data_IF_885874161921
#
_entry.id   IF_885874161921
#
_cell.length_a   1.000
_cell.length_b   1.000
_cell.length_c   1.000
_cell.angle_alpha   90.00
_cell.angle_beta   90.00
_cell.angle_gamma   90.00
#
_symmetry.space_group_name_H-M   'P 1'
#
loop_
_entity.id
_entity.type
_entity.pdbx_description
1 polymer ?
#
# COMPACT_ATOMS: atom_id res chain seq x y z
N UNK A 1 6.06 35.17 -11.81
CA UNK A 1 5.71 33.75 -12.64
C UNK A 1 5.96 33.18 -11.25
N UNK A 2 5.07 32.10 -10.79
CA UNK A 2 5.11 31.14 -9.30
C UNK A 2 4.41 29.83 -9.49
N UNK A 3 5.16 29.48 -9.56
CA UNK A 3 5.03 27.76 -9.92
C UNK A 3 4.81 26.79 -8.94
N UNK A 4 3.22 26.39 -8.68
CA UNK A 4 3.30 25.38 -7.62
C UNK A 4 3.30 23.95 -7.88
N UNK A 5 3.42 23.44 -6.98
CA UNK A 5 3.12 21.77 -7.20
C UNK A 5 2.02 21.13 -6.04
N UNK A 6 1.06 20.90 -6.34
CA UNK A 6 -0.07 19.89 -5.86
C UNK A 6 -0.27 19.06 -5.32
N UNK A 7 -1.24 18.63 -4.64
CA UNK A 7 -1.62 16.98 -4.98
C UNK A 7 -3.62 17.33 -5.52
N UNK A 8 -4.28 16.11 -5.72
CA UNK A 8 -5.56 16.43 -6.54
C UNK A 8 -6.20 17.42 -5.54
N UNK A 9 -6.12 17.84 -3.83
CA UNK A 9 -6.51 18.42 -3.26
C UNK A 9 -6.66 19.75 -3.09
N UNK A 10 -4.89 20.16 -3.75
CA UNK A 10 -4.81 21.40 -3.44
C UNK A 10 -3.65 21.40 -2.61
N UNK A 11 -2.89 20.47 -2.02
CA UNK A 11 -2.44 20.72 -0.95
C UNK A 11 -1.02 20.74 -1.38
N UNK A 12 -0.20 21.13 -0.99
CA UNK A 12 1.44 21.46 -1.03
C UNK A 12 2.28 20.58 -0.92
N UNK A 13 2.84 19.55 -2.25
CA UNK A 13 3.71 18.63 -2.25
C UNK A 13 5.37 19.05 -2.25
N UNK A 14 5.53 20.62 -2.49
CA UNK A 14 6.84 20.99 -2.43
C UNK A 14 7.53 22.43 -2.70
N UNK A 15 7.80 23.29 -2.31
CA UNK A 15 8.31 23.95 -2.21
C UNK A 15 7.84 25.22 -3.46
N UNK A 16 6.83 25.79 -3.77
CA UNK A 16 7.23 26.84 -4.71
C UNK A 16 7.85 27.44 -5.61
N UNK A 17 8.00 27.17 -7.02
CA UNK A 17 9.23 28.20 -7.54
C UNK A 17 8.79 29.93 -7.78
N UNK A 18 10.03 30.66 -8.03
CA UNK A 18 9.89 32.14 -8.62
C UNK A 18 10.78 32.51 -9.48
N UNK A 19 9.76 32.42 -11.17
CA UNK A 19 10.59 32.95 -12.07
C UNK A 19 10.33 34.42 -12.24
N UNK A 20 11.41 35.27 -12.62
CA UNK A 20 11.27 36.70 -12.81
C UNK A 20 11.95 36.90 -14.08
N UNK A 21 11.51 37.73 -14.72
CA UNK A 21 11.60 38.41 -16.53
C UNK A 21 10.91 39.35 -16.63
N UNK A 22 11.89 39.92 -18.07
CA UNK A 22 11.02 41.12 -18.77
C UNK A 22 9.87 40.71 -18.90
N UNK A 23 9.27 41.93 -19.30
CA UNK A 23 7.56 42.03 -20.08
C UNK A 23 7.67 41.25 -21.12
N UNK A 24 6.96 40.41 -21.89
CA UNK A 24 6.74 39.87 -23.49
C UNK A 24 8.49 38.70 -23.57
N UNK A 25 9.30 38.38 -22.32
CA UNK A 25 10.05 37.30 -22.46
C UNK A 25 9.77 36.61 -22.74
N UNK A 26 10.23 35.08 -23.36
CA UNK A 26 8.99 33.62 -22.49
C UNK A 26 9.80 32.77 -21.25
N UNK A 27 9.18 32.01 -21.07
CA UNK A 27 9.60 31.40 -19.69
C UNK A 27 9.05 30.30 -19.82
N UNK A 28 9.94 29.11 -19.48
CA UNK A 28 9.81 27.52 -19.52
C UNK A 28 9.80 27.08 -18.10
N UNK A 29 8.30 26.08 -17.63
CA UNK A 29 8.79 25.25 -16.53
C UNK A 29 8.12 24.12 -16.20
N UNK A 30 9.12 23.32 -15.29
CA UNK A 30 8.87 21.79 -15.74
C UNK A 30 8.51 21.68 -14.18
N UNK A 31 7.65 20.05 -14.43
CA UNK A 31 7.25 19.10 -13.17
C UNK A 31 8.80 18.83 -12.32
N UNK A 32 8.82 19.24 -11.12
CA UNK A 32 9.17 17.86 -10.37
C UNK A 32 9.73 16.66 -10.00
N UNK A 33 10.74 15.90 -10.16
CA UNK A 33 10.65 14.77 -9.38
C UNK A 33 10.53 14.88 -7.73
N UNK A 34 8.85 13.81 -7.23
CA UNK A 34 8.81 13.99 -5.98
C UNK A 34 8.69 12.46 -5.76
N UNK A 35 9.23 12.20 -4.96
CA UNK A 35 9.32 10.73 -4.30
C UNK A 35 8.24 10.13 -4.00
N UNK A 36 7.47 8.85 -4.49
CA UNK A 36 6.08 8.78 -4.25
C UNK A 36 4.87 9.73 -4.97
N UNK A 37 5.15 10.17 -5.87
CA UNK A 37 4.13 10.93 -6.51
C UNK A 37 4.65 10.86 -7.93
N UNK A 38 3.45 11.38 -8.76
CA UNK A 38 3.50 10.83 -10.17
C UNK A 38 2.79 12.38 -11.10
N UNK A 39 3.00 12.67 -11.78
CA UNK A 39 2.39 14.20 -12.52
C UNK A 39 1.11 13.83 -12.91
N UNK A 40 -0.13 14.24 -12.84
CA UNK A 40 -1.21 13.85 -13.35
C UNK A 40 -1.69 14.52 -14.00
N UNK A 41 -1.26 16.26 -14.17
CA UNK A 41 -1.76 17.26 -15.13
C UNK A 41 -0.36 18.06 -14.91
N UNK A 42 -0.11 18.13 -16.05
CA UNK A 42 1.17 19.30 -16.62
C UNK A 42 -0.06 20.62 -17.41
N UNK A 43 0.25 21.87 -16.73
CA UNK A 43 -0.96 22.71 -17.24
C UNK A 43 -0.40 23.72 -18.32
N UNK A 44 -1.53 23.67 -19.03
CA UNK A 44 -1.31 24.62 -20.27
C UNK A 44 -0.32 25.64 -20.36
N UNK A 45 -0.51 26.51 -19.64
CA UNK A 45 0.24 27.77 -19.25
C UNK A 45 2.03 27.25 -18.71
N UNK A 46 2.54 25.52 -18.78
CA UNK A 46 4.04 25.33 -18.18
C UNK A 46 5.01 26.62 -19.07
N UNK A 47 4.87 26.93 -20.52
CA UNK A 47 5.61 27.97 -21.12
C UNK A 47 4.49 28.92 -21.34
N UNK A 48 4.80 30.47 -21.72
CA UNK A 48 4.17 31.80 -22.08
C UNK A 48 5.33 32.69 -21.91
N UNK A 49 4.83 33.65 -22.00
CA UNK A 49 5.46 34.46 -21.91
C UNK A 49 5.44 35.88 -20.18
N UNK A 50 5.77 36.38 -19.34
CA UNK A 50 6.04 37.17 -18.81
C UNK A 50 5.31 38.80 -18.68
N UNK A 51 3.97 38.60 -17.87
CA UNK A 51 3.07 40.12 -18.18
C UNK A 51 3.45 40.61 -16.65
N UNK A 52 2.62 41.73 -17.03
CA UNK A 52 2.73 42.94 -15.81
C UNK A 52 1.79 42.44 -14.70
N UNK A 53 1.38 41.27 -15.09
CA UNK A 53 0.32 40.76 -13.45
C UNK A 53 0.85 39.30 -13.24
N UNK A 54 0.42 39.31 -11.79
CA UNK A 54 1.17 37.89 -11.64
C UNK A 54 0.68 36.37 -12.09
N UNK A 55 1.38 35.47 -12.93
CA UNK A 55 1.02 34.90 -13.15
C UNK A 55 1.16 33.15 -12.19
N UNK A 56 0.44 32.34 -12.38
CA UNK A 56 0.83 30.78 -11.75
C UNK A 56 0.78 29.82 -12.35
N UNK A 57 1.65 28.88 -12.52
CA UNK A 57 1.49 27.93 -12.83
C UNK A 57 1.45 26.43 -11.94
N UNK A 58 0.63 25.52 -12.24
CA UNK A 58 0.35 24.85 -11.58
C UNK A 58 0.35 23.59 -11.52
N UNK A 59 1.05 22.62 -11.18
CA UNK A 59 0.96 21.06 -11.88
C UNK A 59 0.58 20.26 -10.57
N UNK A 60 -0.36 19.62 -10.66
CA UNK A 60 -0.93 18.42 -9.71
C UNK A 60 -0.28 17.42 -10.41
N UNK A 61 -0.64 16.42 -9.04
CA UNK A 61 0.18 15.19 -9.25
C UNK A 61 -0.66 14.03 -8.13
N UNK A 62 -0.48 13.17 -8.47
CA UNK A 62 -1.47 11.69 -7.74
C UNK A 62 -0.19 10.99 -7.03
N UNK A 63 -0.46 10.02 -5.94
CA UNK A 63 -0.01 8.91 -5.90
C UNK A 63 0.60 8.33 -6.77
N UNK A 64 1.79 7.67 -6.80
CA UNK A 64 2.92 6.88 -7.61
C UNK A 64 2.10 5.26 -7.89
N UNK A 65 1.82 4.27 -8.68
CA UNK A 65 1.84 3.42 -8.63
C UNK A 65 2.73 2.49 -6.83
N UNK A 66 1.95 1.70 -6.56
CA UNK A 66 2.63 0.97 -5.85
C UNK A 66 3.41 -0.59 -6.39
N UNK A 67 4.51 -1.29 -6.04
CA UNK A 67 4.58 -2.67 -5.98
C UNK A 67 3.49 -3.54 -6.22
N UNK A 68 3.46 -4.75 -7.26
CA UNK A 68 2.04 -5.31 -6.91
C UNK A 68 2.45 -6.43 -5.99
N UNK A 69 1.08 -6.73 -5.52
CA UNK A 69 0.78 -8.00 -4.09
C UNK A 69 0.53 -8.76 -5.38
N UNK A 70 1.73 -10.51 -5.11
CA UNK A 70 1.53 -11.42 -5.92
C UNK A 70 0.67 -12.38 -4.47
N UNK A 71 -0.41 -13.30 -4.79
CA UNK A 71 -1.02 -13.89 -3.91
C UNK A 71 -0.86 -15.43 -4.02
N UNK A 72 -0.52 -15.82 -3.34
CA UNK A 72 0.02 -17.61 -3.72
C UNK A 72 -0.96 -18.68 -2.78
N UNK A 73 -0.99 -19.26 -3.40
CA UNK A 73 -2.21 -20.47 -2.86
C UNK A 73 -1.19 -21.84 -2.63
N UNK A 74 -0.89 -22.25 -1.69
CA UNK A 74 -0.10 -23.28 -1.46
C UNK A 74 -0.03 -24.86 -0.70
N UNK A 75 0.34 -25.77 -0.85
CA UNK A 75 0.27 -26.57 0.22
C UNK A 75 1.64 -26.29 1.19
N UNK A 76 1.51 -27.31 2.47
CA UNK A 76 2.80 -26.94 3.40
C UNK A 76 4.03 -27.28 2.99
N UNK A 77 4.03 -28.17 1.44
CA UNK A 77 5.32 -28.42 1.37
C UNK A 77 5.58 -26.96 -0.07
N UNK A 78 4.79 -26.18 0.02
CA UNK A 78 4.87 -25.42 -1.07
C UNK A 78 4.52 -25.26 -2.32
N UNK A 79 3.69 -26.85 -3.01
CA UNK A 79 3.33 -26.71 -4.10
C UNK A 79 1.94 -25.79 -4.56
N UNK A 80 1.93 -25.63 -5.63
CA UNK A 80 1.13 -24.44 -5.39
C UNK A 80 -0.34 -24.79 -6.03
N UNK A 81 -1.63 -24.73 -5.49
CA UNK A 81 -2.64 -25.62 -5.40
C UNK A 81 -3.60 -24.90 -6.43
N UNK A 82 -3.31 -23.45 -6.52
CA UNK A 82 -3.88 -22.51 -7.87
C UNK A 82 -3.33 -21.00 -7.57
N UNK A 83 -3.25 -21.38 -9.19
CA UNK A 83 -2.95 -19.91 -9.62
C UNK A 83 -2.82 -18.42 -9.09
N UNK A 84 -1.39 -18.37 -8.87
CA UNK A 84 -1.97 -16.47 -8.26
C UNK A 84 -2.11 -15.70 -8.47
N UNK A 85 -2.95 -14.67 -7.71
CA UNK A 85 -3.58 -13.61 -7.64
C UNK A 85 -2.62 -12.44 -7.88
N UNK A 86 -2.84 -11.06 -8.58
CA UNK A 86 -1.93 -10.59 -8.75
C UNK A 86 -2.95 -8.90 -8.17
N UNK A 87 -2.63 -8.04 -7.52
CA UNK A 87 -2.71 -6.74 -6.93
C UNK A 87 -2.22 -5.87 -7.76
N UNK A 88 -2.81 -4.68 -7.88
CA UNK A 88 -2.12 -3.88 -8.26
C UNK A 88 -3.17 -2.11 -7.89
N UNK A 89 -2.27 -1.66 -7.39
CA UNK A 89 -2.50 0.12 -6.46
C UNK A 89 -2.11 0.97 -6.56
N UNK A 90 -2.24 2.46 -6.24
CA UNK A 90 -1.37 3.10 -5.37
C UNK A 90 -0.86 3.30 -3.98
N UNK A 91 0.39 3.74 -4.26
CA UNK A 91 1.37 3.49 -3.10
C UNK A 91 0.27 4.24 -2.15
N UNK A 92 0.47 3.53 -0.89
CA UNK A 92 0.07 4.02 0.54
C UNK A 92 -1.12 3.44 0.40
N UNK A 93 -1.94 3.18 -0.50
CA UNK A 93 -3.22 2.22 -0.41
C UNK A 93 -3.67 1.36 0.26
N UNK A 94 -4.47 0.64 0.87
CA UNK A 94 -4.61 -0.27 1.59
C UNK A 94 -5.26 -1.26 0.17
N UNK A 95 -4.78 -2.38 0.89
CA UNK A 95 -5.66 -3.55 -0.04
C UNK A 95 -5.53 -4.70 1.14
N UNK A 96 -6.96 -5.53 0.72
CA UNK A 96 -7.25 -6.84 1.63
C UNK A 96 -7.40 -8.39 0.92
N UNK A 97 -7.41 -9.35 0.60
CA UNK A 97 -7.27 -10.41 0.30
C UNK A 97 -7.88 -11.65 0.90
N UNK A 98 -8.42 -12.36 0.26
CA UNK A 98 -8.97 -13.41 1.52
C UNK A 98 -8.72 -15.03 0.74
N UNK A 99 -8.51 -15.70 1.67
CA UNK A 99 -8.65 -17.53 0.93
C UNK A 99 -9.45 -17.84 0.22
N UNK A 100 -8.65 -18.47 -1.24
CA UNK A 100 -10.04 -18.63 -2.45
C UNK A 100 -10.61 -20.53 -1.07
N UNK A 101 -11.19 -20.61 -1.73
CA UNK A 101 -11.72 -21.87 -1.57
C UNK A 101 -11.33 -22.68 -2.43
N UNK A 102 -10.60 -23.98 -2.08
CA UNK A 102 -10.38 -24.91 -3.16
C UNK A 102 -10.68 -26.32 -2.50
N UNK A 103 -11.58 -27.22 -3.72
CA UNK A 103 -11.97 -28.31 -3.21
C UNK A 103 -10.81 -29.63 -2.76
N UNK A 104 -11.14 -29.94 -1.53
CA UNK A 104 -10.16 -31.26 -0.90
C UNK A 104 -9.28 -30.11 -0.38
N UNK A 105 -8.97 -29.06 0.03
CA UNK A 105 -7.82 -28.11 0.56
C UNK A 105 -8.60 -27.57 1.72
N UNK A 106 -8.27 -27.51 3.22
CA UNK A 106 -8.88 -26.76 4.00
C UNK A 106 -7.29 -25.53 4.37
N UNK A 107 -8.07 -24.23 5.17
CA UNK A 107 -7.21 -22.99 4.93
C UNK A 107 -6.46 -23.27 6.86
N UNK A 108 -5.23 -23.87 6.67
CA UNK A 108 -4.65 -23.62 7.81
C UNK A 108 -4.45 -22.34 8.65
N UNK A 109 -4.09 -21.35 7.88
CA UNK A 109 -4.06 -20.00 8.52
C UNK A 109 -4.42 -18.71 7.90
N UNK A 110 -4.72 -17.83 8.12
CA UNK A 110 -5.09 -16.46 7.26
C UNK A 110 -3.66 -16.18 7.67
N UNK A 111 -2.83 -15.37 6.52
CA UNK A 111 -1.41 -14.93 7.15
C UNK A 111 -1.96 -13.67 7.52
N UNK A 112 -0.51 -13.13 8.55
CA UNK A 112 -0.65 -11.64 8.90
C UNK A 112 -1.06 -10.44 7.79
N UNK A 113 -0.38 -10.56 6.53
CA UNK A 113 -0.28 -9.89 5.73
C UNK A 113 -1.59 -9.63 4.66
N UNK A 114 -2.16 -10.06 4.96
CA UNK A 114 -3.45 -10.29 4.06
C UNK A 114 -4.15 -9.50 3.84
N UNK A 115 -4.12 -8.69 5.07
CA UNK A 115 -4.68 -7.11 4.81
C UNK A 115 -3.39 -6.30 4.99
N UNK A 116 -3.17 -5.33 3.93
CA UNK A 116 -1.90 -4.20 4.01
C UNK A 116 -1.65 -2.76 3.52
N UNK A 117 -1.15 -2.61 3.01
CA UNK A 117 -1.17 -1.20 2.26
C UNK A 117 -0.21 -1.74 0.69
N UNK A 118 0.00 -0.70 -0.64
CA UNK A 118 1.01 -1.16 -0.91
C UNK A 118 2.09 -0.51 -0.95
N UNK A 119 3.39 -1.02 -1.38
CA UNK A 119 4.69 -0.13 -1.05
C UNK A 119 5.08 -0.20 -2.32
N UNK A 120 6.58 0.58 -2.01
CA UNK A 120 7.46 0.93 -3.46
C UNK A 120 8.31 -0.92 -3.78
N UNK A 121 7.74 -2.05 -2.57
CA UNK A 121 8.76 -2.87 -2.55
C UNK A 121 7.55 -4.34 -2.74
N UNK A 122 7.81 -4.97 -4.23
CA UNK A 122 6.82 -5.99 -4.26
C UNK A 122 6.79 -6.99 -3.04
N UNK A 123 5.13 -7.32 -3.09
CA UNK A 123 4.96 -8.03 -1.81
C UNK A 123 4.42 -9.67 -2.22
N UNK A 124 4.10 -10.41 -1.23
CA UNK A 124 3.74 -11.72 -1.70
C UNK A 124 2.81 -12.27 -0.26
N UNK A 125 1.69 -12.66 -0.55
CA UNK A 125 0.96 -12.98 0.67
C UNK A 125 0.66 -14.68 -0.07
N UNK A 126 0.79 -15.48 1.06
CA UNK A 126 0.85 -16.49 1.36
C UNK A 126 -0.24 -17.48 2.20
N UNK A 127 -1.48 -17.92 1.39
CA UNK A 127 -2.28 -18.51 2.03
C UNK A 127 -1.62 -20.63 1.94
N UNK A 128 -1.81 -20.82 3.12
CA UNK A 128 -0.78 -22.47 2.76
C UNK A 128 -2.49 -23.40 3.13
N UNK A 129 -2.31 -24.37 3.05
CA UNK A 129 -3.62 -25.41 3.23
C UNK A 129 -3.07 -26.41 3.71
N UNK A 130 -3.80 -27.17 4.05
CA UNK A 130 -3.76 -28.77 4.45
C UNK A 130 -5.01 -29.73 3.21
N UNK A 131 -4.72 -31.02 3.11
CA UNK A 131 -5.59 -31.31 2.38
C UNK A 131 -6.54 -31.95 3.46
N UNK A 132 -7.65 -32.09 2.95
CA UNK A 132 -8.77 -32.22 3.83
C UNK A 132 -9.22 -33.78 3.92
N UNK A 133 -8.66 -34.61 4.80
CA UNK A 133 -9.52 -36.15 4.47
C UNK A 133 -11.04 -35.89 4.98
N UNK A 134 -11.45 -36.52 3.33
CA UNK A 134 -12.59 -37.17 3.45
C UNK A 134 -12.94 -37.79 4.59
N UNK A 135 -14.11 -37.47 5.77
CA UNK A 135 -14.61 -38.61 6.40
C UNK A 135 -14.91 -39.48 5.87
N UNK A 136 -14.70 -40.79 6.82
CA UNK A 136 -15.31 -42.14 6.27
C UNK A 136 -16.71 -41.97 6.32
N UNK A 137 -17.32 -41.92 5.06
CA UNK A 137 -18.62 -42.03 4.94
C UNK A 137 -19.21 -42.81 5.60
N UNK A 138 -20.18 -42.43 6.72
CA UNK A 138 -21.21 -43.24 6.92
C UNK A 138 -21.87 -43.84 6.04
N UNK A 139 -21.70 -44.84 5.49
CA UNK A 139 -22.96 -45.47 4.62
C UNK A 139 -24.04 -45.39 5.20
N UNK A 140 -25.13 -44.45 4.31
CA UNK A 140 -26.32 -44.62 4.50
C UNK A 140 -26.83 -44.99 3.12
N UNK A 141 -26.92 -45.65 3.56
CA UNK A 141 -27.70 -47.27 2.19
C UNK A 141 -29.03 -46.50 2.17
N UNK A 142 -29.26 -45.48 1.14
CA UNK A 142 -31.16 -46.06 0.22
C UNK A 142 -30.86 -45.20 -1.00
N UNK A 143 -31.55 -45.45 -1.91
CA UNK A 143 -31.90 -46.12 -3.15
C UNK A 143 -31.80 -44.89 -4.17
N UNK A 144 -31.16 -44.38 -5.16
CA UNK A 144 -30.91 -43.97 -6.48
C UNK A 144 -32.53 -44.06 -7.29
N UNK A 145 -33.26 -42.52 -7.72
CA UNK A 145 -33.68 -42.92 -9.10
C UNK A 145 -33.99 -41.28 -9.40
N UNK A 146 -33.71 -40.87 -10.62
CA UNK A 146 -34.49 -40.34 -11.55
C UNK A 146 -33.87 -39.25 -12.09
N UNK A 147 -32.63 -39.22 -13.43
CA UNK A 147 -32.40 -38.52 -14.53
C UNK A 147 -32.23 -37.21 -14.36
N UNK A 148 -31.15 -36.45 -15.54
CA UNK A 148 -30.73 -35.33 -15.21
C UNK A 148 -31.29 -34.31 -16.08
N UNK A 149 -31.69 -33.34 -15.55
CA UNK A 149 -32.12 -31.81 -16.05
C UNK A 149 -30.93 -31.06 -16.73
N UNK A 150 -30.64 -30.73 -18.13
CA UNK A 150 -29.82 -29.79 -18.74
C UNK A 150 -30.47 -28.55 -18.37
N UNK A 151 -30.14 -27.89 -17.58
CA UNK A 151 -30.92 -26.14 -18.36
C UNK A 151 -29.16 -25.26 -18.24
N UNK A 152 -29.15 -24.65 -19.46
CA UNK A 152 -27.99 -23.72 -19.43
C UNK A 152 -28.96 -22.32 -19.22
N UNK A 153 -28.85 -21.44 -18.57
CA UNK A 153 -28.54 -20.05 -19.21
C UNK A 153 -28.21 -19.12 -18.09
N UNK A 154 -27.49 -18.37 -18.66
CA UNK A 154 -25.78 -17.01 -17.94
C UNK A 154 -26.87 -15.99 -17.44
N UNK A 155 -26.19 -15.33 -16.98
CA UNK A 155 -25.90 -13.61 -16.58
C UNK A 155 -25.51 -13.69 -14.81
N UNK A 156 -25.27 -12.38 -14.55
CA UNK A 156 -24.46 -11.04 -14.79
C UNK A 156 -23.43 -10.79 -13.73
N UNK A 157 -22.78 -9.84 -14.32
CA UNK A 157 -21.44 -9.16 -14.17
C UNK A 157 -22.55 -7.85 -12.95
N UNK A 158 -21.95 -7.69 -11.65
CA UNK A 158 -22.17 -6.41 -10.93
C UNK A 158 -20.86 -5.53 -10.75
N UNK A 159 -20.87 -4.41 -11.98
CA UNK A 159 -20.28 -3.35 -11.24
C UNK A 159 -21.11 -2.44 -10.43
N UNK A 160 -20.70 -2.29 -9.44
CA UNK A 160 -21.05 -1.39 -8.26
C UNK A 160 -20.05 0.04 -7.83
N UNK A 161 -20.28 0.60 -8.53
CA UNK A 161 -19.95 2.20 -8.57
C UNK A 161 -19.89 2.29 -7.00
N UNK A 162 -19.14 3.01 -6.30
CA UNK A 162 -19.72 3.55 -5.29
C UNK A 162 -20.01 5.00 -5.00
N UNK A 163 -20.65 5.12 -4.54
CA UNK A 163 -21.41 6.72 -3.72
C UNK A 163 -21.48 6.72 -2.37
N UNK A 164 -20.84 7.87 -2.53
CA UNK A 164 -20.28 8.45 -0.64
C UNK A 164 -20.98 8.47 -0.24
N UNK A 165 -20.62 7.91 0.98
CA UNK A 165 -21.58 7.68 2.21
C UNK A 165 -21.05 8.88 3.98
N UNK A 166 -21.72 9.95 3.65
CA UNK A 166 -21.07 10.93 4.89
C UNK A 166 -20.35 10.51 6.36
N UNK A 167 -19.46 11.58 5.96
CA UNK A 167 -18.31 11.67 7.72
C UNK A 167 -19.22 11.73 8.96
N UNK A 168 -18.84 11.15 9.75
CA UNK A 168 -19.18 11.41 11.29
C UNK A 168 -18.03 11.08 12.04
N UNK A 169 -17.48 12.38 12.27
CA UNK A 169 -16.14 12.65 13.09
C UNK A 169 -16.30 12.33 14.69
N UNK A 170 -14.70 11.33 14.87
CA UNK A 170 -14.39 11.30 16.29
C UNK A 170 -13.03 11.48 16.50
N UNK A 171 -12.70 12.47 17.07
CA UNK A 171 -11.51 12.74 17.81
C UNK A 171 -10.89 11.73 18.15
N UNK A 172 -9.63 11.42 18.44
CA UNK A 172 -8.39 10.94 19.80
C UNK A 172 -7.18 10.96 18.71
N UNK A 173 -6.31 11.23 19.40
CA UNK A 173 -4.75 11.45 19.32
C UNK A 173 -3.96 10.06 19.44
N UNK A 174 -2.74 10.43 18.73
CA UNK A 174 -1.35 10.08 18.93
C UNK A 174 -1.26 8.32 19.43
N UNK A 175 0.01 7.73 18.25
CA UNK A 175 1.15 6.88 18.87
C UNK A 175 1.00 6.53 17.80
N UNK A 176 2.58 6.62 16.88
CA UNK A 176 2.81 5.38 16.00
C UNK A 176 3.16 4.22 16.89
N UNK A 177 3.44 2.76 15.89
CA UNK A 177 3.55 1.29 16.40
C UNK A 177 5.23 1.34 15.87
N UNK A 178 5.39 1.25 17.05
CA UNK A 178 7.37 1.05 16.64
C UNK A 178 7.22 -1.14 16.33
N UNK A 179 7.46 -1.65 15.43
CA UNK A 179 8.10 -3.08 15.46
C UNK A 179 9.03 -3.28 16.57
N UNK A 180 9.14 -4.86 17.08
CA UNK A 180 10.03 -5.25 17.44
C UNK A 180 9.67 -6.56 18.21
N UNK A 181 9.48 -7.77 18.31
CA UNK A 181 8.96 -8.95 19.11
C UNK A 181 9.94 -9.20 19.82
N UNK A 182 10.48 -9.60 21.02
CA UNK A 182 11.23 -10.69 21.54
C UNK A 182 10.91 -11.04 23.20
N UNK A 183 10.16 -11.91 23.36
CA UNK A 183 10.14 -12.33 24.68
C UNK A 183 10.60 -13.17 25.50
N UNK A 184 11.64 -12.92 26.12
CA UNK A 184 11.87 -13.90 27.53
C UNK A 184 11.25 -13.01 28.48
N UNK A 185 10.61 -14.01 28.88
CA UNK A 185 10.06 -14.73 30.59
C UNK A 185 10.07 -13.73 31.94
N UNK A 186 8.85 -13.33 31.96
CA UNK A 186 8.80 -13.14 33.87
C UNK A 186 9.61 -12.60 34.77
N UNK A 187 9.68 -11.39 35.43
CA UNK A 187 9.87 -11.31 37.11
C UNK A 187 9.43 -10.13 37.34
N UNK A 188 8.86 -9.69 38.42
CA UNK A 188 8.04 -8.63 39.05
C UNK A 188 9.01 -7.16 39.38
N UNK A 189 8.54 -6.20 39.73
CA UNK A 189 8.62 -5.22 40.53
C UNK A 189 10.08 -3.81 39.58
N UNK A 190 10.57 -2.93 39.46
CA UNK A 190 9.57 -1.72 40.55
C UNK A 190 10.22 -0.67 40.34
N UNK A 191 10.47 0.09 39.96
CA UNK A 191 10.78 1.70 40.03
C UNK A 191 12.17 2.39 40.52
N UNK A 192 12.19 3.46 39.69
CA UNK A 192 14.00 4.14 40.33
C UNK A 192 15.01 3.91 39.19
N UNK A 193 15.81 4.71 38.45
CA UNK A 193 17.07 5.05 38.38
C UNK A 193 17.66 5.38 37.15
N UNK A 194 17.44 6.81 37.10
CA UNK A 194 18.37 7.46 36.12
C UNK A 194 20.14 7.23 36.38
N UNK A 195 20.57 6.50 35.18
CA UNK A 195 22.11 6.79 35.53
C UNK A 195 22.85 7.23 34.17
N UNK A 196 23.51 8.66 34.45
CA UNK A 196 24.53 9.13 32.94
C UNK A 196 25.36 8.31 33.63
N UNK A 197 26.40 8.24 32.55
CA UNK A 197 28.03 7.65 32.48
C UNK A 197 28.45 8.47 30.94
N UNK A 198 28.88 9.82 31.28
CA UNK A 198 29.51 9.77 30.80
C UNK A 198 31.16 9.10 30.75
N UNK A 199 31.93 8.96 30.09
CA UNK A 199 33.23 8.59 30.15
C UNK A 199 33.85 9.00 28.82
N UNK A 200 34.63 9.23 28.55
CA UNK A 200 35.39 9.89 27.41
C UNK A 200 36.81 9.13 27.30
N UNK A 201 37.51 8.80 26.41
CA UNK A 201 39.29 8.57 25.86
C UNK A 201 39.32 9.37 24.69
N UNK A 202 39.98 10.55 24.38
CA UNK A 202 41.08 10.82 24.76
C UNK A 202 42.75 10.28 23.83
N UNK A 203 42.71 11.05 22.96
CA UNK A 203 44.16 10.65 22.10
C UNK A 203 43.96 9.47 20.47
N UNK A 204 44.94 10.05 19.77
CA UNK A 204 46.12 10.50 19.84
C UNK A 204 46.50 11.67 18.37
N UNK A 205 46.89 12.56 18.57
CA UNK A 205 47.99 13.59 17.37
C UNK A 205 49.08 12.26 17.07
N UNK A 206 49.06 12.34 15.84
CA UNK A 206 50.41 12.19 15.17
C UNK A 206 50.63 12.50 13.75
N UNK A 207 51.15 13.89 13.88
CA UNK A 207 51.98 14.59 12.81
C UNK A 207 53.14 13.80 12.21
N UNK A 208 53.16 13.92 11.06
CA UNK A 208 54.50 13.01 9.83
C UNK A 208 53.92 13.12 8.49
N UNK A 209 53.91 13.89 7.83
CA UNK A 209 55.53 14.49 7.26
C UNK A 209 55.44 15.48 6.37
#
# INVERSE_FOLDING_TARGET
VTVKYVDTDGNELATSDTLNGKIDAPYQTSAKSLSGWTVKTTPNNATGVFTNSKQTVTYVYEKADGAPVTVKYVDADGNELATPDTLNGKLDTSYAVTAKNLSGWKLTATPSNANGVFTTDAQTVTFVYAKQEDDPKKDDKTPNNTKPDTNKTPIKINENKPTASKVTTIKRQTKLPKTGDTQQDSILFGLMGTCFVLLGIYSISKKNN
#
